data_IF_157506043189
#
_entry.id   IF_157506043189
#
_cell.length_a   1.000
_cell.length_b   1.000
_cell.length_c   1.000
_cell.angle_alpha   90.00
_cell.angle_beta   90.00
_cell.angle_gamma   90.00
#
_symmetry.space_group_name_H-M   'P 1'
#
loop_
_entity.id
_entity.type
_entity.pdbx_description
1 polymer ?
#
# COMPACT_ATOMS: atom_id res chain seq x y z
N UNK A 1 -7.48 19.01 16.49
CA UNK A 1 -7.04 18.62 17.71
C UNK A 1 -7.37 17.24 18.46
N UNK A 2 -6.11 16.31 18.79
CA UNK A 2 -6.25 15.31 19.13
C UNK A 2 -5.67 15.29 20.46
N UNK A 3 -6.63 14.32 21.83
CA UNK A 3 -6.26 14.93 23.26
C UNK A 3 -4.76 14.07 23.20
N UNK A 4 -3.91 14.95 23.76
CA UNK A 4 -2.46 13.96 24.36
C UNK A 4 -2.31 12.93 24.96
N UNK A 5 -3.46 12.83 25.84
CA UNK A 5 -3.71 11.30 26.78
C UNK A 5 -5.08 10.62 26.75
N UNK A 6 -5.65 10.08 25.66
CA UNK A 6 -6.84 10.13 25.32
C UNK A 6 -7.44 8.68 26.55
N UNK A 7 -8.77 8.71 27.11
CA UNK A 7 -8.96 7.14 27.76
C UNK A 7 -9.05 6.18 27.04
N UNK A 8 -9.61 6.19 25.85
CA UNK A 8 -9.42 4.77 24.45
C UNK A 8 -8.81 5.97 23.16
N UNK A 9 -7.89 4.51 22.58
CA UNK A 9 -7.54 4.96 21.34
C UNK A 9 -7.48 3.66 20.70
N UNK A 10 -7.99 3.48 19.15
CA UNK A 10 -8.46 2.31 18.66
C UNK A 10 -7.57 2.88 17.10
N UNK A 11 -6.71 1.94 17.12
CA UNK A 11 -6.07 1.86 15.43
C UNK A 11 -6.46 0.59 15.21
N UNK A 12 -6.41 0.89 13.52
CA UNK A 12 -6.86 0.28 12.47
C UNK A 12 -5.70 0.15 11.27
N UNK A 13 -5.37 -0.97 11.18
CA UNK A 13 -4.87 -1.45 10.02
C UNK A 13 -2.83 -0.88 9.88
N UNK A 14 -2.54 -0.57 11.08
CA UNK A 14 -1.01 -0.35 11.59
C UNK A 14 -0.48 -1.46 12.56
N UNK A 15 0.24 -1.92 11.49
CA UNK A 15 1.45 -2.93 12.10
C UNK A 15 2.22 -2.40 13.24
N UNK A 16 2.91 -1.46 13.58
CA UNK A 16 3.66 -0.93 14.46
C UNK A 16 3.23 0.53 14.79
N UNK A 17 3.67 1.20 16.15
CA UNK A 17 3.60 2.26 16.68
C UNK A 17 3.98 3.38 16.23
N UNK A 18 5.42 2.69 15.32
CA UNK A 18 6.04 3.57 14.57
C UNK A 18 5.21 4.55 13.42
N UNK A 19 4.22 3.55 12.94
CA UNK A 19 3.67 3.62 11.81
C UNK A 19 2.29 5.19 11.61
N UNK A 20 1.95 5.31 13.38
CA UNK A 20 1.17 6.26 13.99
C UNK A 20 1.53 7.33 13.74
N UNK A 21 2.84 7.50 13.51
CA UNK A 21 3.90 8.91 13.25
C UNK A 21 3.68 10.13 14.36
N UNK A 22 3.05 11.01 13.76
CA UNK A 22 2.63 12.53 14.68
C UNK A 22 1.69 11.83 16.08
N UNK A 23 0.86 10.73 16.01
CA UNK A 23 0.32 9.83 17.29
C UNK A 23 0.61 8.94 17.75
N UNK A 24 1.55 8.72 17.64
CA UNK A 24 2.55 7.80 18.33
C UNK A 24 2.54 8.44 19.69
N UNK A 25 2.96 9.48 20.02
CA UNK A 25 2.96 10.07 21.61
C UNK A 25 1.49 10.16 22.23
N UNK A 26 0.56 10.17 21.15
CA UNK A 26 -0.85 9.87 22.12
C UNK A 26 -1.38 8.58 22.32
N UNK A 27 -0.51 7.45 21.43
CA UNK A 27 -0.83 5.96 21.66
C UNK A 27 -0.16 5.82 22.59
N UNK A 28 0.90 6.14 23.11
CA UNK A 28 1.44 5.40 24.42
C UNK A 28 1.29 6.10 25.63
N UNK A 29 0.36 7.48 25.61
CA UNK A 29 -0.29 7.82 26.63
C UNK A 29 -1.71 7.39 27.26
N UNK A 30 -2.20 6.62 25.70
CA UNK A 30 -3.66 6.35 25.96
C UNK A 30 -4.15 5.62 27.30
N UNK A 31 -5.10 5.76 27.90
CA UNK A 31 -5.90 4.52 29.17
C UNK A 31 -5.56 3.52 28.56
N UNK A 32 -6.65 3.41 27.50
CA UNK A 32 -7.06 1.86 26.86
C UNK A 32 -5.69 1.79 25.48
N UNK A 33 -5.57 1.06 24.78
CA UNK A 33 -5.07 1.16 23.30
C UNK A 33 -5.67 -0.22 22.53
N UNK A 34 -6.68 0.17 21.73
CA UNK A 34 -7.05 -1.53 21.03
C UNK A 34 -6.54 -1.25 19.52
N UNK A 35 -6.12 -2.14 19.39
CA UNK A 35 -5.22 -2.72 17.91
C UNK A 35 -6.31 -3.63 17.52
N UNK A 36 -6.80 -2.88 16.07
CA UNK A 36 -7.26 -3.56 15.27
C UNK A 36 -6.69 -4.04 13.55
N UNK A 37 -5.98 -5.40 13.80
CA UNK A 37 -5.25 -5.44 12.31
C UNK A 37 -5.09 -6.89 11.67
N UNK A 38 -4.11 -7.29 10.56
CA UNK A 38 -4.26 -8.17 9.31
C UNK A 38 -2.67 -8.41 9.09
N UNK A 39 -1.71 -7.84 9.47
CA UNK A 39 -0.53 -7.60 9.16
C UNK A 39 -0.11 -8.84 9.90
N UNK A 40 0.55 -9.73 9.72
CA UNK A 40 1.43 -10.88 9.90
C UNK A 40 2.77 -10.28 11.26
N UNK A 41 3.10 -9.16 10.52
CA UNK A 41 4.37 -8.38 10.70
C UNK A 41 3.81 -7.39 12.64
N UNK A 42 2.45 -7.23 12.49
CA UNK A 42 2.27 -6.53 13.86
C UNK A 42 2.84 -6.42 15.17
N UNK A 43 3.09 -5.08 15.96
CA UNK A 43 4.30 -5.43 17.30
C UNK A 43 3.56 -5.75 18.54
N UNK A 44 2.13 -5.87 18.25
CA UNK A 44 0.92 -5.85 19.38
C UNK A 44 1.03 -5.22 20.33
N UNK A 45 1.08 -3.69 19.69
CA UNK A 45 2.11 -2.62 21.01
C UNK A 45 0.38 -1.77 21.48
N UNK A 46 -0.91 -2.46 21.26
CA UNK A 46 -1.80 -2.14 22.33
C UNK A 46 -2.07 -2.73 23.56
N UNK A 47 -2.48 -2.45 24.48
CA UNK A 47 -3.35 -3.18 25.51
C UNK A 47 -4.03 -4.13 25.47
N UNK A 48 -4.97 -3.90 24.24
CA UNK A 48 -5.93 -4.98 23.53
C UNK A 48 -5.97 -5.45 21.99
N UNK A 49 -5.47 -6.38 21.65
CA UNK A 49 -4.65 -6.34 20.39
C UNK A 49 -5.43 -7.75 19.38
N UNK A 50 -6.94 -7.53 18.74
CA UNK A 50 -7.40 -7.70 18.02
C UNK A 50 -6.69 -8.20 16.21
N UNK A 51 -5.74 -8.97 16.23
CA UNK A 51 -4.85 -9.00 15.15
C UNK A 51 -5.61 -10.50 14.61
N UNK A 52 -5.49 -10.84 13.48
CA UNK A 52 -5.94 -11.68 12.64
C UNK A 52 -5.09 -11.73 10.94
N UNK A 53 -4.06 -12.63 11.04
CA UNK A 53 -2.85 -12.58 9.90
C UNK A 53 -3.80 -13.15 8.50
N UNK A 54 -4.86 -13.80 9.27
CA UNK A 54 -5.38 -14.55 8.24
C UNK A 54 -6.81 -13.98 7.65
N UNK A 55 -6.82 -13.20 7.76
CA UNK A 55 -8.01 -12.18 7.43
C UNK A 55 -7.64 -11.24 6.36
N UNK A 56 -8.41 -11.08 5.50
CA UNK A 56 -7.74 -10.70 3.73
C UNK A 56 -7.78 -8.89 4.31
N UNK A 57 -7.99 -8.91 5.15
CA UNK A 57 -7.98 -6.84 5.32
C UNK A 57 -8.44 -6.54 6.43
N UNK A 58 -8.09 -5.27 7.43
CA UNK A 58 -8.55 -5.31 8.26
C UNK A 58 -9.89 -4.57 8.32
N UNK A 59 -10.93 -4.83 7.63
CA UNK A 59 -12.22 -4.75 7.25
C UNK A 59 -12.90 -5.81 7.73
N UNK A 60 -11.96 -7.03 7.07
CA UNK A 60 -13.03 -8.22 7.58
C UNK A 60 -12.92 -8.75 9.62
N UNK A 61 -11.86 -7.89 10.11
CA UNK A 61 -11.33 -7.94 11.12
C UNK A 61 -12.56 -7.30 11.99
N UNK A 62 -12.67 -6.07 11.79
CA UNK A 62 -13.44 -5.17 12.67
C UNK A 62 -15.16 -5.42 12.11
N UNK A 63 -15.50 -6.29 10.87
CA UNK A 63 -16.72 -6.76 10.76
C UNK A 63 -16.88 -7.89 11.63
N UNK A 64 -15.99 -8.75 11.86
CA UNK A 64 -16.47 -9.77 12.86
C UNK A 64 -16.49 -9.50 14.20
N UNK A 65 -15.87 -8.43 14.59
CA UNK A 65 -16.03 -7.36 16.21
C UNK A 65 -17.25 -7.02 16.54
N UNK A 66 -17.93 -6.04 15.07
CA UNK A 66 -19.02 -5.59 14.87
C UNK A 66 -20.33 -6.54 15.02
N UNK A 67 -20.02 -7.92 14.67
CA UNK A 67 -20.94 -8.97 14.62
C UNK A 67 -21.25 -9.39 15.85
N UNK A 68 -19.64 -9.90 16.54
CA UNK A 68 -19.31 -10.19 18.11
C UNK A 68 -20.08 -9.32 19.02
N UNK A 69 -20.55 -8.33 18.81
CA UNK A 69 -21.23 -7.06 19.88
C UNK A 69 -22.48 -6.78 19.69
N UNK A 70 -23.16 -7.88 18.28
CA UNK A 70 -24.46 -7.23 17.95
C UNK A 70 -24.48 -5.86 17.59
N UNK A 71 -23.61 -5.65 16.88
CA UNK A 71 -23.66 -4.06 16.46
C UNK A 71 -24.41 -3.91 15.18
N UNK A 72 -25.26 -2.92 14.46
CA UNK A 72 -25.99 -3.25 13.32
C UNK A 72 -24.92 -2.23 11.95
N UNK A 73 -25.04 -2.42 11.15
CA UNK A 73 -24.05 -1.85 10.39
C UNK A 73 -24.89 -0.78 9.53
N UNK A 74 -24.74 0.31 9.49
CA UNK A 74 -25.10 1.55 8.82
C UNK A 74 -24.60 1.72 7.44
N UNK A 75 -25.23 2.23 6.14
CA UNK A 75 -24.25 2.32 4.90
C UNK A 75 -23.48 3.27 4.75
N UNK A 76 -22.96 4.14 5.62
CA UNK A 76 -21.70 4.42 5.91
C UNK A 76 -20.41 3.48 6.13
N UNK A 77 -20.93 2.62 7.52
CA UNK A 77 -20.20 1.92 7.52
C UNK A 77 -19.85 1.04 6.88
N UNK A 78 -20.91 0.66 5.97
CA UNK A 78 -20.82 -0.62 5.16
C UNK A 78 -19.44 -0.03 3.63
N UNK A 79 -20.22 1.27 3.46
CA UNK A 79 -19.29 2.30 2.06
C UNK A 79 -17.46 1.69 3.51
N UNK A 80 -17.45 2.19 4.00
CA UNK A 80 -16.23 2.23 4.57
C UNK A 80 -15.24 0.70 4.77
N UNK A 81 -15.75 -0.37 5.10
CA UNK A 81 -15.87 -1.69 4.83
C UNK A 81 -15.94 -2.27 3.50
N UNK A 82 -16.37 -2.01 2.42
CA UNK A 82 -16.22 -2.23 1.25
C UNK A 82 -15.12 -1.60 0.74
N UNK A 83 -14.65 -0.42 0.89
CA UNK A 83 -13.51 0.29 0.47
C UNK A 83 -12.00 -0.47 0.96
N UNK A 84 -12.41 -0.63 2.34
CA UNK A 84 -11.16 -1.80 2.93
C UNK A 84 -10.86 -2.89 2.10
N UNK A 85 -11.83 -3.74 2.34
CA UNK A 85 -12.02 -5.17 1.98
C UNK A 85 -11.78 -4.96 0.15
N UNK A 86 -12.00 -3.89 -0.53
CA UNK A 86 -11.57 -3.91 -2.06
C UNK A 86 -10.38 -3.41 -2.71
N UNK A 87 -9.79 -2.52 -1.60
CA UNK A 87 -8.53 -2.44 -1.63
C UNK A 87 -7.55 -3.47 -1.16
N UNK A 88 -7.25 -3.55 -0.32
CA UNK A 88 -6.62 -4.90 0.35
C UNK A 88 -7.01 -6.24 -0.24
N UNK A 89 -7.84 -6.49 -1.28
CA UNK A 89 -7.76 -7.54 -2.17
C UNK A 89 -7.48 -7.40 -3.44
N UNK A 90 -6.99 -6.18 -3.44
CA UNK A 90 -6.88 -5.70 -5.23
C UNK A 90 -8.30 -6.04 -6.23
N UNK A 91 -9.18 -6.18 -5.56
CA UNK A 91 -10.54 -6.03 -6.47
C UNK A 91 -10.49 -7.45 -6.51
N UNK A 92 -10.56 -8.05 -5.44
CA UNK A 92 -10.51 -9.73 -5.53
C UNK A 92 -9.68 -10.50 -6.57
N UNK A 93 -8.72 -9.52 -6.79
CA UNK A 93 -7.83 -10.58 -7.63
C UNK A 93 -6.53 -10.90 -7.06
N UNK A 94 -6.05 -10.40 -6.02
CA UNK A 94 -4.99 -11.18 -5.14
C UNK A 94 -5.49 -12.69 -4.75
N UNK A 95 -4.41 -13.09 -3.99
CA UNK A 95 -4.52 -14.84 -3.61
C UNK A 95 -4.75 -14.75 -1.92
N UNK A 96 -4.93 -13.45 -1.24
CA UNK A 96 -6.20 -13.74 0.31
C UNK A 96 -7.72 -13.30 -0.68
N UNK A 97 -8.03 -13.81 -1.58
CA UNK A 97 -9.68 -13.70 -2.13
C UNK A 97 -9.91 -14.80 -1.56
N UNK A 98 -10.68 -15.05 -0.32
CA UNK A 98 -11.42 -16.02 0.03
C UNK A 98 -12.83 -16.25 0.05
N UNK A 99 -13.48 -16.95 0.29
CA UNK A 99 -14.70 -17.43 0.17
C UNK A 99 -15.63 -16.45 1.13
N UNK A 100 -15.18 -15.91 2.37
CA UNK A 100 -15.08 -15.10 3.11
C UNK A 100 -15.22 -13.01 2.93
N UNK A 101 -14.62 -13.08 1.75
CA UNK A 101 -14.38 -12.03 1.41
C UNK A 101 -15.33 -11.20 0.58
N UNK A 102 -15.73 -13.05 -0.50
CA UNK A 102 -16.78 -12.40 -1.27
C UNK A 102 -18.08 -12.48 -0.80
N UNK A 103 -18.65 -13.33 0.64
CA UNK A 103 -19.51 -13.13 1.48
C UNK A 103 -19.79 -11.87 2.20
N UNK A 104 -18.88 -11.18 3.05
CA UNK A 104 -19.00 -10.00 3.26
C UNK A 104 -19.32 -8.87 1.77
N UNK A 105 -18.35 -8.77 0.75
CA UNK A 105 -19.05 -8.38 0.13
C UNK A 105 -20.25 -8.29 -0.26
N UNK A 106 -20.75 -9.42 -0.96
CA UNK A 106 -22.33 -9.56 -0.56
C UNK A 106 -23.32 -8.87 0.25
N UNK A 107 -22.85 -8.96 1.89
CA UNK A 107 -23.51 -8.56 2.67
C UNK A 107 -23.55 -6.95 2.80
N UNK A 108 -22.26 -6.27 2.26
CA UNK A 108 -22.31 -4.68 1.98
C UNK A 108 -22.80 -4.39 0.68
N UNK A 109 -23.19 -5.63 0.14
CA UNK A 109 -23.84 -4.60 -1.07
C UNK A 109 -25.45 -4.60 -0.93
N UNK A 110 -25.63 -5.03 -0.35
CA UNK A 110 -27.37 -5.41 0.48
C UNK A 110 -27.78 -3.55 1.20
N UNK A 111 -26.27 -3.30 0.95
CA UNK A 111 -26.51 -1.05 1.54
C UNK A 111 -27.40 -0.38 0.65
N UNK A 112 -27.67 -0.97 -0.46
CA UNK A 112 -27.55 0.05 -2.06
C UNK A 112 -26.00 1.08 -2.28
N UNK A 113 -24.81 -0.03 -1.89
CA UNK A 113 -23.61 0.38 -2.28
C UNK A 113 -23.44 1.38 -3.92
N UNK A 114 -22.99 2.14 -3.94
CA UNK A 114 -22.83 2.73 -5.64
C UNK A 114 -21.66 1.99 -6.22
N UNK A 115 -21.18 0.62 -5.82
CA UNK A 115 -20.08 0.29 -5.86
C UNK A 115 -19.49 0.56 -7.36
N UNK A 116 -20.05 0.26 -8.66
CA UNK A 116 -19.33 0.68 -9.58
C UNK A 116 -18.80 1.82 -9.69
N UNK A 117 -19.45 3.05 -8.89
CA UNK A 117 -18.88 4.46 -9.21
C UNK A 117 -17.70 5.00 -7.88
N UNK A 118 -17.85 3.58 -6.66
CA UNK A 118 -16.78 3.61 -5.72
C UNK A 118 -15.28 3.22 -6.23
N UNK A 119 -16.10 1.89 -7.01
CA UNK A 119 -14.43 1.31 -8.33
C UNK A 119 -13.69 2.18 -9.23
N UNK A 120 -14.66 3.12 -9.65
CA UNK A 120 -14.35 4.06 -10.84
C UNK A 120 -13.07 4.87 -10.12
N UNK A 121 -14.14 5.76 -8.62
CA UNK A 121 -13.09 6.96 -8.16
C UNK A 121 -11.68 5.96 -7.69
N UNK A 122 -12.09 5.13 -6.88
CA UNK A 122 -10.91 4.48 -6.25
C UNK A 122 -9.62 3.81 -7.15
N UNK A 123 -10.61 3.54 -8.14
CA UNK A 123 -9.24 2.52 -9.17
C UNK A 123 -9.18 2.91 -10.83
N UNK A 124 -10.28 4.09 -11.04
CA UNK A 124 -10.17 4.02 -12.06
C UNK A 124 -10.22 5.65 -12.95
N UNK A 125 -10.17 6.18 -12.22
CA UNK A 125 -9.98 7.97 -12.39
C UNK A 125 -8.67 8.59 -12.12
N UNK A 126 -8.27 9.38 -13.14
CA UNK A 126 -7.18 10.03 -13.15
C UNK A 126 -7.56 11.49 -13.79
N UNK A 127 -6.30 12.92 -13.65
CA UNK A 127 -6.57 13.91 -14.18
C UNK A 127 -5.95 13.13 -15.64
N UNK A 128 -6.31 13.95 -16.94
CA UNK A 128 -5.70 13.72 -18.12
C UNK A 128 -4.48 13.76 -17.94
N UNK A 129 -3.55 14.69 -17.65
CA UNK A 129 -2.42 15.08 -17.25
C UNK A 129 -1.81 13.68 -16.76
N UNK A 130 -2.09 13.57 -15.69
CA UNK A 130 -1.29 12.24 -15.22
C UNK A 130 -1.14 11.21 -16.31
N UNK A 131 -2.12 10.84 -17.05
CA UNK A 131 -2.22 9.50 -18.65
C UNK A 131 -0.90 10.17 -19.57
N UNK A 132 -0.64 11.83 -19.47
CA UNK A 132 0.54 12.24 -19.95
C UNK A 132 1.82 12.00 -19.62
N UNK A 133 1.61 12.35 -18.66
CA UNK A 133 2.56 11.80 -16.85
C UNK A 133 3.44 10.44 -17.50
N UNK A 134 2.35 9.67 -17.29
CA UNK A 134 2.50 8.11 -16.78
C UNK A 134 3.06 7.76 -18.61
N UNK A 135 2.41 8.02 -19.45
CA UNK A 135 3.04 7.91 -21.18
C UNK A 135 4.37 8.04 -21.55
N UNK A 136 4.95 9.46 -20.97
CA UNK A 136 6.27 9.74 -20.93
C UNK A 136 7.04 9.04 -20.09
N UNK A 137 7.06 8.64 -18.62
CA UNK A 137 7.66 7.59 -17.76
C UNK A 137 7.57 5.91 -18.27
N UNK A 138 6.19 5.66 -19.02
CA UNK A 138 6.48 4.54 -19.96
C UNK A 138 6.87 4.11 -21.29
N UNK A 139 7.53 5.67 -21.92
CA UNK A 139 8.76 5.98 -22.54
C UNK A 139 9.95 5.46 -22.47
N UNK A 140 10.25 6.28 -21.14
CA UNK A 140 11.26 5.75 -20.88
C UNK A 140 11.91 4.54 -19.83
N UNK A 141 10.74 3.85 -19.86
CA UNK A 141 11.11 2.07 -18.71
C UNK A 141 12.62 1.41 -19.34
N UNK A 142 13.31 1.32 -18.48
CA UNK A 142 14.27 0.61 -18.92
C UNK A 142 13.91 -1.06 -18.43
N UNK A 143 14.07 -1.94 -19.36
CA UNK A 143 13.81 -3.56 -19.24
C UNK A 143 15.18 -4.13 -19.66
N UNK A 144 15.52 -5.06 -18.06
CA UNK A 144 16.50 -5.51 -18.07
C UNK A 144 15.96 -7.30 -18.02
N UNK A 145 16.34 -7.68 -19.20
CA UNK A 145 15.52 -9.30 -19.36
C UNK A 145 16.89 -10.46 -18.61
N UNK A 146 18.02 -9.94 -17.99
CA UNK A 146 18.73 -11.02 -17.49
C UNK A 146 18.17 -10.93 -16.02
N UNK A 147 18.06 -10.08 -15.40
CA UNK A 147 17.72 -9.53 -13.87
C UNK A 147 16.26 -9.41 -13.84
N UNK A 148 15.34 -9.95 -15.27
CA UNK A 148 13.69 -9.64 -15.24
C UNK A 148 13.58 -8.41 -14.36
N UNK A 149 13.81 -7.63 -14.44
CA UNK A 149 13.68 -6.38 -13.95
C UNK A 149 13.24 -5.16 -14.77
N UNK A 150 12.31 -4.33 -14.29
CA UNK A 150 11.47 -3.23 -14.93
C UNK A 150 11.22 -2.21 -14.12
N UNK A 151 12.29 -0.93 -14.44
CA UNK A 151 11.99 0.32 -13.91
C UNK A 151 11.61 1.46 -14.76
N UNK A 152 11.44 2.60 -13.85
CA UNK A 152 10.93 3.78 -14.71
C UNK A 152 11.25 4.71 -13.26
N UNK A 153 11.18 6.16 -14.12
CA UNK A 153 11.07 7.04 -12.77
C UNK A 153 10.55 8.57 -13.33
N UNK A 154 9.90 9.17 -12.29
CA UNK A 154 9.37 10.47 -12.05
C UNK A 154 10.25 11.58 -11.96
N UNK A 155 10.57 12.64 -12.53
CA UNK A 155 10.98 14.05 -12.35
C UNK A 155 10.91 14.87 -11.92
N UNK A 156 11.28 15.57 -10.95
CA UNK A 156 10.62 17.24 -10.43
C UNK A 156 10.07 18.11 -11.70
N UNK A 157 10.47 17.90 -12.85
CA UNK A 157 10.64 18.49 -14.26
C UNK A 157 9.14 17.94 -14.54
N UNK A 158 8.77 16.43 -14.30
CA UNK A 158 7.86 15.84 -14.99
C UNK A 158 6.42 16.20 -14.53
N UNK A 159 6.64 16.36 -13.23
CA UNK A 159 5.55 16.63 -12.22
C UNK A 159 5.40 18.31 -12.46
N UNK A 160 6.15 19.38 -12.30
CA UNK A 160 5.73 20.60 -12.92
C UNK A 160 5.30 20.78 -14.30
N UNK A 161 5.97 20.15 -15.09
CA UNK A 161 5.44 20.19 -16.77
C UNK A 161 4.19 19.80 -16.47
N UNK A 162 3.98 18.41 -16.27
CA UNK A 162 2.32 18.19 -16.19
C UNK A 162 1.39 18.66 -15.28
N UNK A 163 1.76 19.29 -14.52
CA UNK A 163 0.77 20.19 -13.41
C UNK A 163 0.37 18.75 -12.49
N UNK A 164 1.24 18.10 -12.18
CA UNK A 164 0.96 16.52 -11.31
C UNK A 164 1.45 16.42 -10.11
N UNK A 165 0.40 16.03 -9.31
CA UNK A 165 1.64 16.11 -7.52
C UNK A 165 1.91 14.97 -7.70
N UNK A 166 2.86 14.98 -6.41
CA UNK A 166 3.65 13.40 -6.45
C UNK A 166 2.68 12.11 -6.23
N UNK A 167 1.78 12.86 -4.71
CA UNK A 167 0.64 11.50 -4.51
C UNK A 167 0.05 11.35 -5.47
N UNK A 168 -0.90 11.76 -7.04
CA UNK A 168 -1.32 11.40 -7.84
C UNK A 168 -0.01 10.18 -8.78
N UNK A 169 1.27 10.14 -8.73
CA UNK A 169 1.90 9.34 -9.15
C UNK A 169 1.88 8.02 -8.53
N UNK A 170 1.06 7.18 -7.04
CA UNK A 170 1.32 5.93 -6.56
C UNK A 170 0.55 4.75 -7.44
N UNK A 171 -0.01 5.37 -8.16
CA UNK A 171 -0.78 4.57 -9.56
C UNK A 171 0.25 3.94 -10.70
N UNK A 172 1.31 4.51 -10.72
CA UNK A 172 2.27 3.98 -11.93
C UNK A 172 3.11 2.81 -11.82
N UNK A 173 3.29 2.62 -10.54
CA UNK A 173 3.86 1.22 -10.16
C UNK A 173 3.05 0.33 -10.50
N UNK A 174 1.86 0.55 -10.62
CA UNK A 174 0.55 -1.27 -11.13
C UNK A 174 0.70 -0.90 -12.60
N UNK A 175 1.26 -0.28 -13.45
CA UNK A 175 1.26 -0.05 -15.01
C UNK A 175 2.90 -0.98 -15.21
N UNK A 176 3.68 -0.20 -14.35
CA UNK A 176 4.60 -0.98 -14.74
C UNK A 176 5.08 -2.40 -14.43
N UNK A 177 4.02 -2.85 -13.28
CA UNK A 177 4.36 -4.75 -12.79
C UNK A 177 3.71 -5.30 -14.04
N UNK A 178 3.36 -4.48 -14.82
CA UNK A 178 2.53 -5.19 -16.20
C UNK A 178 3.11 -6.36 -16.79
N UNK A 179 4.86 -5.97 -17.01
CA UNK A 179 5.71 -6.22 -17.82
C UNK A 179 5.97 -7.74 -17.99
N UNK A 180 5.70 -8.67 -18.39
CA UNK A 180 5.54 -10.04 -18.19
C UNK A 180 6.98 -10.94 -18.29
N UNK A 181 7.97 -10.32 -19.23
CA UNK A 181 9.01 -10.63 -18.69
C UNK A 181 9.90 -10.32 -17.62
N UNK A 182 9.15 -9.51 -16.42
CA UNK A 182 9.92 -8.90 -15.43
C UNK A 182 9.04 -9.64 -14.13
N UNK A 183 10.02 -10.05 -13.18
CA UNK A 183 9.33 -10.25 -11.84
C UNK A 183 9.09 -9.43 -10.92
N UNK A 184 10.07 -8.13 -11.09
CA UNK A 184 10.60 -7.21 -9.86
C UNK A 184 10.17 -5.67 -11.14
N UNK A 185 9.54 -5.06 -10.21
CA UNK A 185 8.97 -4.00 -10.82
C UNK A 185 10.01 -2.39 -9.74
N UNK A 186 9.82 -1.55 -10.37
CA UNK A 186 10.53 -0.35 -9.66
C UNK A 186 9.90 0.84 -10.26
N UNK A 187 9.59 1.89 -9.35
CA UNK A 187 9.47 3.20 -9.86
C UNK A 187 10.47 4.23 -8.44
N UNK A 188 10.98 5.21 -9.53
CA UNK A 188 11.67 6.02 -8.47
C UNK A 188 10.85 7.43 -8.67
N UNK A 189 10.57 8.05 -7.64
CA UNK A 189 10.14 9.65 -7.87
C UNK A 189 11.35 10.67 -7.04
N UNK A 190 11.67 11.52 -7.68
CA UNK A 190 12.27 12.76 -7.33
C UNK A 190 11.41 13.31 -6.19
N UNK A 191 11.81 13.62 -5.14
CA UNK A 191 11.49 14.48 -4.21
C UNK A 191 12.54 15.50 -3.09
N UNK A 192 12.00 16.41 -3.04
CA UNK A 192 12.91 17.61 -2.01
C UNK A 192 13.59 16.67 -1.18
N UNK A 193 13.51 15.79 -0.60
CA UNK A 193 14.08 15.20 0.12
C UNK A 193 15.16 14.47 -0.33
N UNK A 194 15.30 13.84 -1.84
CA UNK A 194 16.04 12.89 -2.30
C UNK A 194 15.15 11.82 -3.52
N UNK A 195 15.05 10.83 -3.84
CA UNK A 195 14.44 9.84 -4.63
C UNK A 195 13.59 8.58 -3.64
N UNK A 196 12.30 8.66 -3.72
CA UNK A 196 11.37 8.13 -3.25
C UNK A 196 11.24 5.95 -4.14
N UNK A 197 11.98 5.45 -3.71
CA UNK A 197 11.85 3.76 -4.49
C UNK A 197 10.68 3.27 -3.98
N UNK A 198 9.96 2.89 -4.91
CA UNK A 198 9.12 1.69 -4.72
C UNK A 198 9.32 0.27 -5.79
N UNK A 199 9.24 -0.71 -5.30
CA UNK A 199 9.34 -1.83 -5.51
C UNK A 199 8.32 -2.87 -5.34
N UNK A 200 7.96 -3.29 -6.25
CA UNK A 200 7.01 -5.00 -6.23
C UNK A 200 7.47 -5.81 -6.95
N UNK A 201 6.97 -6.49 -6.21
CA UNK A 201 7.31 -8.27 -6.48
C UNK A 201 6.38 -9.00 -7.17
N UNK A 202 5.86 -9.21 -9.15
CA UNK A 202 5.19 -10.15 -9.67
C UNK A 202 4.89 -11.58 -9.35
N UNK A 203 6.43 -12.26 -9.09
CA UNK A 203 6.86 -13.73 -9.01
C UNK A 203 7.08 -13.77 -7.38
N UNK A 204 7.75 -15.08 -7.13
CA UNK A 204 8.12 -14.89 -5.49
C UNK A 204 9.75 -14.67 -5.77
N UNK A 205 9.79 -13.69 -4.98
CA UNK A 205 10.70 -12.74 -4.75
C UNK A 205 10.39 -11.75 -3.98
N UNK A 206 11.40 -11.27 -2.77
CA UNK A 206 11.79 -10.50 -1.56
C UNK A 206 11.84 -9.34 -2.01
N UNK A 207 11.11 -8.33 -2.11
CA UNK A 207 11.74 -7.05 -2.20
C UNK A 207 11.86 -6.29 -1.21
N UNK A 208 10.95 -6.95 0.19
CA UNK A 208 11.23 -6.40 1.20
C UNK A 208 12.77 -6.28 1.97
N UNK A 209 13.19 -7.73 1.58
CA UNK A 209 14.63 -7.44 1.70
C UNK A 209 15.46 -6.53 1.55
N UNK A 210 15.19 -6.23 -0.25
CA UNK A 210 16.03 -5.74 -1.03
C UNK A 210 15.90 -3.78 -0.17
N UNK A 211 15.04 -3.70 -0.01
CA UNK A 211 14.60 -2.53 0.38
C UNK A 211 14.94 -2.32 1.87
N UNK A 212 15.27 -3.26 2.78
CA UNK A 212 16.50 -3.00 4.08
C UNK A 212 17.35 -3.10 4.15
N UNK A 213 18.00 -3.79 2.43
CA UNK A 213 19.89 -3.50 2.48
C UNK A 213 19.90 -1.68 2.15
N UNK A 214 18.53 -0.67 1.84
CA UNK A 214 18.73 0.21 1.61
C UNK A 214 18.22 0.78 3.01
N UNK A 215 18.40 0.84 3.84
CA UNK A 215 17.33 1.33 5.22
C UNK A 215 15.98 1.69 4.89
N UNK A 216 15.26 1.17 3.93
CA UNK A 216 13.43 1.28 3.91
C UNK A 216 13.05 0.23 4.37
N UNK A 217 12.33 -0.56 3.92
CA UNK A 217 11.80 -2.09 4.38
C UNK A 217 10.01 -2.01 3.62
N UNK A 218 9.22 -2.89 4.06
CA UNK A 218 7.94 -3.23 3.64
C UNK A 218 7.71 -4.50 3.66
N UNK A 219 6.62 -5.38 2.56
CA UNK A 219 6.46 -6.51 2.54
C UNK A 219 6.79 -6.96 1.48
N UNK A 220 6.99 -8.76 1.44
CA UNK A 220 7.99 -9.65 0.89
C UNK A 220 7.38 -8.88 -0.56
N UNK A 221 6.31 -9.02 -1.10
CA UNK A 221 5.77 -8.30 -2.75
C UNK A 221 5.50 -6.85 -2.77
N UNK A 222 5.80 -5.95 -1.79
CA UNK A 222 5.39 -4.81 -1.63
C UNK A 222 6.56 -3.65 -0.83
N UNK A 223 7.41 -3.32 -1.16
CA UNK A 223 8.46 -2.23 -0.45
C UNK A 223 8.79 -0.72 -0.92
N UNK A 224 9.76 -0.23 -0.31
CA UNK A 224 10.08 1.13 -0.29
C UNK A 224 11.45 1.08 0.21
N UNK A 225 12.29 2.15 -0.16
CA UNK A 225 12.99 3.03 0.67
C UNK A 225 13.59 4.64 0.11
N UNK A 226 14.01 5.35 0.51
CA UNK A 226 14.27 6.47 0.10
C UNK A 226 15.65 6.56 0.03
N UNK A 227 16.39 7.34 -0.85
CA UNK A 227 17.99 7.48 -1.23
C UNK A 227 18.11 9.32 -1.70
N UNK A 228 19.27 9.96 -0.96
CA UNK A 228 20.04 10.88 -1.17
C UNK A 228 20.51 10.86 -2.96
N UNK A 229 20.92 9.55 -3.04
CA UNK A 229 21.42 9.48 -4.57
C UNK A 229 20.92 10.09 -5.89
N UNK A 230 21.04 10.21 -6.66
CA UNK A 230 20.59 10.17 -8.12
C UNK A 230 19.47 9.51 -8.58
N UNK A 231 18.52 9.13 -9.63
CA UNK A 231 18.30 8.12 -10.20
C UNK A 231 19.11 7.31 -11.06
N UNK A 232 20.45 7.64 -11.48
CA UNK A 232 21.00 6.83 -11.88
C UNK A 232 21.98 5.70 -11.03
N UNK A 233 22.25 6.43 -10.32
CA UNK A 233 22.95 5.71 -9.06
C UNK A 233 22.00 4.64 -8.14
N UNK A 234 20.93 5.08 -8.11
CA UNK A 234 19.83 4.37 -7.36
C UNK A 234 19.50 3.00 -7.90
N UNK A 235 19.15 3.59 -9.16
CA UNK A 235 18.94 2.31 -10.16
C UNK A 235 20.32 1.43 -10.44
N UNK A 236 21.65 1.63 -10.22
CA UNK A 236 22.69 0.63 -10.41
C UNK A 236 22.76 0.17 -9.13
N UNK A 237 22.23 0.70 -8.04
CA UNK A 237 22.68 -0.10 -6.86
C UNK A 237 21.54 -0.85 -6.65
N UNK A 238 20.11 -0.89 -6.55
CA UNK A 238 19.01 -1.49 -7.20
C UNK A 238 19.50 -2.98 -8.27
N UNK A 239 19.79 -2.65 -9.21
CA UNK A 239 20.62 -3.74 -9.92
C UNK A 239 21.89 -4.67 -9.29
N UNK A 240 22.64 -4.52 -8.53
CA UNK A 240 23.49 -4.89 -7.70
C UNK A 240 22.73 -5.37 -6.76
N UNK A 241 21.96 -5.24 -6.19
CA UNK A 241 21.19 -6.09 -4.97
C UNK A 241 20.43 -7.58 -5.31
N UNK A 242 19.72 -6.89 -7.09
CA UNK A 242 18.99 -8.00 -7.43
C UNK A 242 19.47 -9.02 -8.00
N UNK A 243 20.90 -9.04 -8.64
CA UNK A 243 22.07 -9.44 -9.32
C UNK A 243 22.22 -10.82 -7.74
N UNK A 244 22.71 -9.94 -6.70
CA UNK A 244 23.29 -10.42 -5.17
C UNK A 244 22.06 -11.62 -4.76
N UNK A 245 21.03 -10.90 -4.79
CA UNK A 245 19.80 -11.69 -4.33
C UNK A 245 19.69 -12.85 -5.23
N UNK A 246 19.94 -12.65 -6.35
CA UNK A 246 19.39 -13.97 -7.81
C UNK A 246 20.74 -14.91 -7.77
N UNK A 247 22.06 -14.62 -7.25
CA UNK A 247 22.97 -15.31 -7.36
C UNK A 247 22.84 -16.62 -6.14
#
# INVERSE_FOLDING_TARGET
DFPEAPELMVTFDCGSLERLAGLAPAARSAGELVVLDHHATNDHYGTINVVDPSAAATAVVVRRLVAHLGWPLTREAAVCLYTGLVTDTGRFQYSNTTAEVFALAQELAGFDLPIAGMSRQLFEEHRFAYLQLVASCLARAELDRDLRFVATWVTAEDLAHYEVALDETEGLIDLVRRAAEADVACVLKETPEGVKVSLRAVADFDVGAVAQGFGGGGHRFASGFTSRASVPEVLARVRAALTAARG
#
